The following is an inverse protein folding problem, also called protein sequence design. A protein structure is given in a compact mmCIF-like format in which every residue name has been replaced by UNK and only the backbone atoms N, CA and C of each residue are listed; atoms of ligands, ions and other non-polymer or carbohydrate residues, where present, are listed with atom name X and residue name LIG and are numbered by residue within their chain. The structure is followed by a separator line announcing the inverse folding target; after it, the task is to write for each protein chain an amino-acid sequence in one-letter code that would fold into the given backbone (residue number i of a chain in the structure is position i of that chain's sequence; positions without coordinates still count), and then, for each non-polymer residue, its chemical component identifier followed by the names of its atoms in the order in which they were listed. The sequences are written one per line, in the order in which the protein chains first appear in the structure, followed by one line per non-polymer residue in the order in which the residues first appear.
data_IF_306040926861
#
_entry.id   IF_306040926861
#
_cell.length_a   1.000
_cell.length_b   1.000
_cell.length_c   1.000
_cell.angle_alpha   90.00
_cell.angle_beta   90.00
_cell.angle_gamma   90.00
#
_symmetry.space_group_name_H-M   'P 1'
#
loop_
_entity.id
_entity.type
_entity.pdbx_description
1 polymer ?
#
# COMPACT_ATOMS: atom_id res chain seq x y z
N UNK A 1 1.05 -20.06 -14.28
CA UNK A 1 1.02 -20.07 -15.93
C UNK A 1 0.81 -18.67 -16.12
N UNK A 2 1.02 -17.25 -17.02
CA UNK A 2 0.53 -16.41 -17.58
C UNK A 2 -0.15 -17.23 -18.77
N UNK A 3 -1.35 -16.37 -19.34
CA UNK A 3 -2.04 -16.99 -20.70
C UNK A 3 -0.66 -16.78 -21.53
N UNK A 4 -0.89 -17.49 -22.82
CA UNK A 4 -0.12 -17.38 -24.06
C UNK A 4 -0.43 -16.21 -24.97
N UNK A 5 0.55 -15.57 -25.28
CA UNK A 5 -0.06 -13.96 -26.12
C UNK A 5 0.04 -14.84 -27.46
N UNK A 6 -1.81 -13.93 -28.14
CA UNK A 6 -2.35 -14.30 -29.34
C UNK A 6 -1.13 -13.84 -30.64
N UNK A 7 -0.83 -12.98 -30.44
CA UNK A 7 0.09 -12.37 -31.55
C UNK A 7 1.51 -12.45 -31.35
N UNK A 8 2.56 -13.47 -32.16
CA UNK A 8 3.60 -13.21 -32.29
C UNK A 8 4.50 -12.28 -32.12
N UNK A 9 4.10 -10.90 -32.67
CA UNK A 9 4.54 -9.76 -32.39
C UNK A 9 5.05 -9.17 -31.35
N UNK A 10 4.00 -9.92 -30.19
CA UNK A 10 4.10 -9.71 -28.93
C UNK A 10 5.04 -9.99 -28.06
N UNK A 11 5.15 -11.36 -28.34
CA UNK A 11 6.40 -11.96 -27.90
C UNK A 11 7.50 -11.64 -27.31
N UNK A 12 8.20 -10.48 -28.27
CA UNK A 12 9.33 -9.83 -27.84
C UNK A 12 9.19 -8.51 -26.77
N UNK A 13 7.83 -8.52 -26.25
CA UNK A 13 7.52 -7.38 -25.34
C UNK A 13 8.04 -8.10 -23.67
N UNK A 14 8.31 -6.92 -22.99
CA UNK A 14 8.10 -7.45 -21.43
C UNK A 14 6.77 -7.80 -20.79
N UNK A 15 6.79 -8.60 -19.75
CA UNK A 15 5.93 -9.42 -19.38
C UNK A 15 4.52 -8.49 -19.11
N UNK A 16 3.08 -8.44 -19.46
CA UNK A 16 1.81 -7.59 -19.21
C UNK A 16 1.91 -6.38 -19.59
N UNK A 17 3.28 -6.54 -20.62
CA UNK A 17 2.91 -5.21 -21.73
C UNK A 17 2.37 -5.29 -22.78
N UNK A 18 1.55 -3.89 -23.00
CA UNK A 18 0.25 -4.19 -24.69
C UNK A 18 1.24 -2.85 -25.36
N UNK A 19 1.13 -3.16 -26.41
CA UNK A 19 0.69 -1.49 -27.50
C UNK A 19 -0.10 -1.14 -27.09
N UNK A 20 -0.26 -0.17 -27.73
CA UNK A 20 -1.12 1.24 -27.74
C UNK A 20 -1.25 2.33 -28.89
N UNK A 21 -1.78 2.66 -29.09
CA UNK A 21 -1.81 3.10 -30.79
C UNK A 21 -0.26 4.15 -30.96
N UNK A 22 0.01 4.79 -29.99
CA UNK A 22 1.69 5.73 -29.73
C UNK A 22 2.51 5.19 -28.81
N UNK A 23 1.48 4.45 -27.67
CA UNK A 23 2.99 4.21 -26.28
C UNK A 23 2.74 2.14 -26.67
N UNK A 24 3.82 2.07 -25.27
CA UNK A 24 4.00 0.78 -24.58
C UNK A 24 3.08 0.72 -23.01
N UNK A 25 2.05 0.20 -22.85
CA UNK A 25 1.26 0.05 -21.59
C UNK A 25 1.73 -0.86 -20.33
N UNK A 26 1.98 -0.89 -19.46
CA UNK A 26 2.09 -1.97 -19.02
C UNK A 26 0.98 -1.95 -17.53
N UNK A 27 0.53 -3.00 -17.78
CA UNK A 27 -0.76 -3.97 -16.92
C UNK A 27 0.18 -4.78 -15.93
N UNK A 28 0.33 -4.11 -14.24
CA UNK A 28 0.89 -5.45 -13.28
C UNK A 28 -0.05 -5.91 -12.82
N UNK A 29 -1.38 -5.36 -12.57
CA UNK A 29 -2.69 -5.63 -12.47
C UNK A 29 -3.61 -5.40 -13.87
N UNK A 30 -4.65 -5.95 -13.73
CA UNK A 30 -6.02 -5.54 -13.99
C UNK A 30 -6.25 -4.34 -13.43
N UNK A 31 -6.15 -3.62 -12.68
CA UNK A 31 -6.62 -2.16 -12.44
C UNK A 31 -5.78 -0.77 -12.48
N UNK A 32 -5.00 -1.36 -12.90
CA UNK A 32 -3.39 -0.16 -13.01
C UNK A 32 -2.68 -0.61 -14.13
N UNK A 33 -2.76 1.16 -15.18
CA UNK A 33 -1.76 0.95 -16.40
C UNK A 33 -0.94 1.83 -16.03
N UNK A 34 0.30 1.46 -16.43
CA UNK A 34 1.44 2.67 -16.44
C UNK A 34 2.35 2.78 -18.28
N UNK A 35 1.94 3.55 -18.54
CA UNK A 35 2.52 4.26 -19.64
C UNK A 35 4.25 4.17 -19.61
N UNK A 36 4.77 3.49 -20.35
CA UNK A 36 6.72 3.11 -20.66
C UNK A 36 7.00 4.36 -21.88
N UNK A 37 7.14 3.64 -22.64
CA UNK A 37 7.56 4.54 -23.70
C UNK A 37 7.04 4.79 -24.92
N UNK A 38 6.96 5.77 -25.79
CA UNK A 38 6.50 5.85 -27.08
C UNK A 38 6.76 4.07 -28.10
N UNK A 39 6.03 3.83 -28.88
CA UNK A 39 6.44 3.03 -30.00
C UNK A 39 7.15 2.92 -30.51
N UNK A 40 7.63 4.72 -30.93
CA UNK A 40 8.85 5.27 -32.01
C UNK A 40 10.29 4.74 -31.09
N UNK A 41 10.62 4.62 -30.05
CA UNK A 41 11.72 5.20 -29.37
C UNK A 41 12.23 3.61 -29.24
N UNK A 42 11.56 1.93 -29.95
CA UNK A 42 12.00 1.14 -30.08
C UNK A 42 11.78 0.26 -28.85
N UNK A 43 12.23 -1.50 -29.21
CA UNK A 43 12.06 -2.19 -28.37
C UNK A 43 13.17 -2.33 -27.22
N UNK A 44 14.59 -1.43 -27.35
CA UNK A 44 15.35 -1.48 -26.37
C UNK A 44 15.59 -0.30 -25.48
N UNK A 45 14.85 0.82 -25.52
CA UNK A 45 13.96 1.70 -25.24
C UNK A 45 12.92 1.10 -24.19
N UNK A 46 11.99 0.61 -24.32
CA UNK A 46 11.20 0.05 -24.00
C UNK A 46 11.52 -0.97 -22.73
N UNK A 47 12.11 -2.00 -23.02
CA UNK A 47 12.95 -3.24 -22.42
C UNK A 47 13.61 -2.41 -20.74
N UNK A 48 14.28 -1.21 -20.76
CA UNK A 48 15.07 -0.80 -20.17
C UNK A 48 14.03 0.74 -19.04
N UNK A 49 13.54 1.04 -19.90
CA UNK A 49 11.98 1.84 -19.36
C UNK A 49 11.19 0.93 -18.14
N UNK A 50 11.25 -0.55 -18.69
CA UNK A 50 10.29 -1.46 -17.96
C UNK A 50 11.26 -1.85 -16.76
N UNK A 51 12.39 -2.24 -17.04
CA UNK A 51 13.38 -2.81 -15.99
C UNK A 51 13.35 -1.69 -14.93
N UNK A 52 13.43 -0.23 -15.70
CA UNK A 52 13.71 0.43 -14.46
C UNK A 52 12.09 1.03 -13.74
N UNK A 53 11.23 0.67 -14.22
CA UNK A 53 10.04 0.59 -13.41
C UNK A 53 9.66 -0.40 -12.49
N UNK A 54 9.98 -1.54 -12.99
CA UNK A 54 9.92 -2.92 -12.18
C UNK A 54 10.47 -2.76 -10.76
N UNK A 55 11.80 -2.42 -10.56
CA UNK A 55 13.11 -2.40 -9.92
C UNK A 55 12.92 -0.65 -9.31
N UNK A 56 11.93 0.00 -9.53
CA UNK A 56 11.57 1.25 -8.91
C UNK A 56 10.27 0.71 -7.90
N UNK A 57 9.64 0.07 -8.29
CA UNK A 57 8.57 -0.62 -7.75
C UNK A 57 8.50 -1.72 -6.49
N UNK A 58 9.50 -2.21 -6.91
CA UNK A 58 10.12 -3.67 -6.05
C UNK A 58 10.85 -2.83 -5.13
N UNK A 59 11.67 -1.69 -5.14
CA UNK A 59 12.76 -0.93 -4.33
C UNK A 59 11.70 0.07 -3.56
N UNK A 60 10.57 0.60 -4.09
CA UNK A 60 9.32 1.17 -3.35
C UNK A 60 8.93 0.70 -1.97
N UNK A 61 9.01 1.51 -0.46
CA UNK A 61 8.78 1.12 0.51
C UNK A 61 6.73 1.23 0.21
N UNK A 62 6.59 0.01 0.75
CA UNK A 62 5.03 -0.47 0.57
C UNK A 62 4.56 -0.55 2.26
N UNK A 63 3.65 -0.47 2.35
CA UNK A 63 3.00 -0.09 3.73
C UNK A 63 2.82 -1.48 4.34
N UNK A 64 2.90 -2.58 3.96
CA UNK A 64 3.68 -4.39 4.73
C UNK A 64 5.20 -4.03 4.78
N UNK A 65 6.11 -3.47 3.91
CA UNK A 65 7.18 -3.68 4.41
C UNK A 65 7.58 -2.63 5.39
N UNK A 66 6.94 -1.49 5.68
CA UNK A 66 7.33 -0.38 6.98
C UNK A 66 6.48 -1.35 8.39
N UNK A 67 5.61 -1.80 8.15
CA UNK A 67 4.95 -2.54 9.14
C UNK A 67 5.67 -3.74 9.48
N UNK A 68 6.28 -4.59 8.69
CA UNK A 68 7.17 -5.38 9.03
C UNK A 68 8.27 -4.83 9.80
N UNK A 69 9.27 -3.71 9.15
CA UNK A 69 10.19 -3.07 9.86
C UNK A 69 9.65 -2.43 10.72
N UNK A 70 8.41 -2.02 11.49
CA UNK A 70 7.85 -1.72 12.81
C UNK A 70 8.15 -3.03 13.97
N UNK A 71 7.68 -3.92 13.20
CA UNK A 71 7.15 -4.94 13.98
C UNK A 71 8.93 -5.78 14.38
N UNK A 72 10.01 -5.64 13.69
CA UNK A 72 11.57 -5.78 13.54
C UNK A 72 12.18 -4.93 14.81
N UNK A 73 11.04 -4.06 15.03
CA UNK A 73 11.95 -2.74 15.79
C UNK A 73 11.97 -3.16 17.33
N UNK A 74 13.13 -2.72 17.88
CA UNK A 74 13.27 -2.11 19.51
C UNK A 74 12.09 -1.50 20.15
N UNK A 75 11.30 -0.56 19.19
CA UNK A 75 10.34 0.40 19.82
C UNK A 75 9.12 -0.58 20.05
N UNK A 76 8.92 -1.78 18.95
CA UNK A 76 7.44 -2.91 19.15
C UNK A 76 8.40 -4.16 20.20
N UNK A 77 9.54 -4.16 20.63
CA UNK A 77 9.14 -5.34 21.33
C UNK A 77 9.57 -4.58 22.97
N UNK A 78 9.58 -3.08 23.11
CA UNK A 78 9.29 -2.67 24.52
C UNK A 78 8.08 -2.56 24.64
N UNK A 79 7.04 -2.82 23.94
CA UNK A 79 5.52 -2.57 24.32
C UNK A 79 4.86 -3.92 24.97
N UNK A 80 4.01 -3.65 25.97
CA UNK A 80 3.71 -4.52 26.33
C UNK A 80 2.81 -5.42 25.65
N UNK A 81 2.62 -7.17 25.87
CA UNK A 81 2.41 -8.06 25.53
C UNK A 81 1.07 -8.19 24.76
N UNK A 82 0.40 -7.46 25.61
CA UNK A 82 -1.07 -6.70 25.06
C UNK A 82 -1.21 -5.94 24.03
N UNK A 83 -0.89 -4.64 24.24
CA UNK A 83 -0.42 -3.72 23.23
C UNK A 83 0.07 -4.71 21.34
N UNK A 84 1.10 -5.55 21.74
CA UNK A 84 1.91 -6.14 20.56
C UNK A 84 0.93 -7.61 19.90
N UNK A 85 -0.14 -7.82 20.88
CA UNK A 85 -1.53 -8.90 20.10
C UNK A 85 -2.28 -7.92 19.66
N UNK A 86 -2.48 -6.89 20.10
CA UNK A 86 -3.45 -5.91 19.20
C UNK A 86 -2.86 -5.56 18.03
N UNK A 87 -1.64 -5.42 17.44
CA UNK A 87 -0.73 -4.52 16.44
C UNK A 87 -1.34 -6.38 15.47
N UNK A 88 -0.57 -6.95 15.83
CA UNK A 88 -0.62 -8.27 14.89
C UNK A 88 -2.06 -8.53 14.75
N UNK A 89 -3.33 -8.60 15.43
CA UNK A 89 -4.69 -8.51 15.15
C UNK A 89 -4.73 -7.68 13.90
N UNK A 90 -4.84 -5.83 14.40
CA UNK A 90 -4.81 -4.98 13.27
C UNK A 90 -4.18 -5.40 11.84
N UNK A 91 -3.29 -5.76 11.90
CA UNK A 91 -2.36 -5.97 11.16
C UNK A 91 -3.18 -6.37 9.77
N UNK A 92 -3.90 -7.63 10.30
CA UNK A 92 -4.39 -8.45 9.34
C UNK A 92 -5.13 -8.21 8.79
N UNK A 93 -5.92 -7.00 9.08
CA UNK A 93 -6.95 -6.08 8.36
C UNK A 93 -6.42 -4.90 7.38
N UNK A 94 -5.60 -4.22 8.03
CA UNK A 94 -4.60 -2.91 7.77
C UNK A 94 -3.89 -3.91 5.87
N UNK A 95 -2.83 -4.99 6.42
CA UNK A 95 -1.92 -5.06 5.28
C UNK A 95 -2.57 -5.86 3.71
N UNK A 96 -4.56 -6.67 4.28
CA UNK A 96 -5.12 -7.10 3.03
C UNK A 96 -5.34 -6.36 2.27
N UNK A 97 -5.92 -4.71 3.12
CA UNK A 97 -6.17 -3.30 2.04
C UNK A 97 -4.81 -2.84 1.54
N UNK A 98 -4.06 -2.25 2.73
CA UNK A 98 -2.99 -1.47 2.24
C UNK A 98 -1.48 -2.42 2.22
N UNK A 99 -1.55 -3.33 2.14
CA UNK A 99 -0.44 -4.20 2.59
C UNK A 99 0.83 -4.13 0.93
N UNK A 100 0.38 -4.10 -0.38
CA UNK A 100 1.03 -3.79 -1.49
C UNK A 100 1.05 -2.68 -1.98
N UNK A 101 0.55 -1.63 -1.46
CA UNK A 101 0.35 -0.34 -1.76
C UNK A 101 1.37 0.38 -1.28
N UNK A 102 2.23 1.40 -2.13
CA UNK A 102 3.49 2.33 -1.87
C UNK A 102 3.07 2.80 -0.47
N UNK A 103 3.82 3.12 0.37
CA UNK A 103 3.45 3.82 1.19
C UNK A 103 2.74 5.62 1.49
N UNK A 104 3.92 6.18 0.41
CA UNK A 104 4.00 7.40 0.58
C UNK A 104 2.95 7.98 -0.62
N UNK A 105 1.85 6.53 -1.32
CA UNK A 105 1.21 6.91 -1.90
C UNK A 105 -0.53 6.52 -1.34
N UNK A 106 -0.34 6.33 -0.27
CA UNK A 106 -1.58 6.47 0.23
C UNK A 106 -1.99 7.69 1.47
N UNK A 107 -3.00 8.22 0.63
CA UNK A 107 -3.86 9.66 0.89
C UNK A 107 -4.84 9.19 2.30
N UNK A 108 -4.92 10.73 2.91
CA UNK A 108 -5.95 10.03 4.11
C UNK A 108 -7.82 10.00 3.34
N UNK A 109 -7.73 10.36 2.47
CA UNK A 109 -8.76 9.84 1.66
C UNK A 109 -9.09 8.32 1.39
N UNK A 110 -7.89 7.35 1.20
CA UNK A 110 -8.00 6.18 1.32
C UNK A 110 -8.16 5.35 2.57
N UNK A 111 -7.84 6.26 3.82
CA UNK A 111 -7.84 5.83 4.99
C UNK A 111 -9.21 6.32 5.59
N UNK A 112 -9.66 7.60 5.23
CA UNK A 112 -11.11 8.03 5.50
C UNK A 112 -12.06 6.44 4.88
N UNK A 113 -11.67 6.52 3.72
CA UNK A 113 -13.07 5.57 2.88
C UNK A 113 -12.86 3.94 3.75
N UNK A 114 -11.76 3.54 3.88
CA UNK A 114 -11.17 2.45 4.78
C UNK A 114 -11.81 2.48 6.35
N UNK A 115 -11.60 3.57 7.09
CA UNK A 115 -12.84 3.74 8.19
C UNK A 115 -13.83 3.72 8.05
N UNK A 116 -14.67 4.38 6.95
CA UNK A 116 -16.17 4.32 6.62
C UNK A 116 -16.80 2.79 6.58
N UNK A 117 -15.88 1.99 5.65
CA UNK A 117 -16.36 0.38 5.23
C UNK A 117 -16.24 -0.09 6.88
N UNK A 118 -15.53 0.24 7.03
CA UNK A 118 -14.88 -1.02 8.38
C UNK A 118 -15.88 -0.18 9.82
N UNK A 119 -15.94 0.80 9.42
CA UNK A 119 -16.80 1.54 10.42
C UNK A 119 -18.44 0.71 10.63
N UNK A 120 -18.56 0.69 9.63
CA UNK A 120 -20.27 -0.33 9.37
C UNK A 120 -20.63 -1.89 10.08
N UNK A 121 -19.36 -2.02 10.10
CA UNK A 121 -19.51 -3.11 11.28
C UNK A 121 -18.61 -2.56 12.66
N UNK A 122 -17.60 -2.12 12.85
CA UNK A 122 -17.33 -2.30 14.34
C UNK A 122 -16.88 -0.08 14.44
N UNK A 123 -17.29 0.67 14.52
CA UNK A 123 -16.57 2.29 14.91
C UNK A 123 -15.28 2.26 15.61
N UNK A 124 -15.24 1.73 16.75
CA UNK A 124 -14.17 1.10 17.78
C UNK A 124 -13.71 0.60 17.02
N UNK A 125 -13.01 -0.99 16.26
CA UNK A 125 -12.09 -1.31 15.91
C UNK A 125 -11.76 -0.10 14.57
N UNK A 126 -12.65 0.34 13.72
CA UNK A 126 -11.74 0.72 12.84
C UNK A 126 -10.88 2.19 13.21
N UNK A 127 -11.09 2.60 14.73
CA UNK A 127 -10.57 3.41 15.24
C UNK A 127 -9.38 3.13 15.58
N UNK A 128 -9.44 1.90 16.29
CA UNK A 128 -8.10 1.28 16.69
C UNK A 128 -6.71 0.59 15.60
N UNK A 129 -7.83 0.53 14.31
CA UNK A 129 -6.90 -0.25 13.62
C UNK A 129 -6.63 1.02 12.80
N UNK A 130 -6.77 2.72 12.88
CA UNK A 130 -6.61 3.59 12.14
C UNK A 130 -5.24 4.24 13.06
N UNK A 131 -5.31 3.89 14.41
CA UNK A 131 -4.54 4.31 15.58
C UNK A 131 -3.23 3.45 15.22
N UNK A 132 -3.73 2.36 15.36
CA UNK A 132 -2.43 1.71 15.06
C UNK A 132 -1.24 1.78 13.55
N UNK A 133 -2.07 2.21 12.78
CA UNK A 133 -1.51 2.62 10.89
C UNK A 133 -0.84 3.77 11.93
N UNK A 134 -1.30 5.08 11.94
CA UNK A 134 -0.70 6.00 12.38
C UNK A 134 0.66 5.99 13.35
N UNK A 135 0.29 5.04 14.09
CA UNK A 135 1.67 5.03 15.14
C UNK A 135 2.93 4.67 14.06
N UNK A 136 2.79 2.98 13.17
CA UNK A 136 3.31 2.79 12.38
C UNK A 136 4.09 3.90 11.31
N UNK A 137 3.25 4.96 10.89
CA UNK A 137 3.71 6.04 9.92
C UNK A 137 4.65 7.37 10.57
N UNK A 138 3.99 7.37 12.12
CA UNK A 138 5.48 8.13 12.62
C UNK A 138 6.27 7.53 13.21
N UNK A 139 6.28 6.64 12.86
CA UNK A 139 7.64 5.26 13.67
C UNK A 139 8.77 5.68 12.26
N UNK A 140 7.91 5.15 11.12
CA UNK A 140 8.74 5.13 9.78
C UNK A 140 8.89 6.47 9.24
N UNK A 141 8.07 7.47 9.66
CA UNK A 141 8.66 8.99 9.19
C UNK A 141 9.94 9.56 10.08
N UNK A 142 10.06 9.01 11.47
CA UNK A 142 11.20 9.44 12.20
C UNK A 142 12.54 8.79 11.60
N UNK A 143 12.24 7.93 10.86
CA UNK A 143 13.87 6.75 10.27
C UNK A 143 13.70 6.99 8.99
N UNK A 144 13.08 8.08 8.41
CA UNK A 144 12.55 8.29 7.03
C UNK A 144 12.76 7.21 6.12
N UNK A 145 11.69 6.39 6.48
CA UNK A 145 11.01 5.68 5.58
C UNK A 145 10.23 5.99 4.53
N UNK A 146 9.68 6.86 5.20
CA UNK A 146 7.92 7.55 4.39
C UNK A 146 8.19 9.49 4.53
N UNK A 147 7.37 9.88 3.92
CA UNK A 147 7.43 11.28 3.88
C UNK A 147 6.36 12.13 4.80
N UNK A 148 5.83 11.15 5.18
CA UNK A 148 4.79 11.92 5.78
C UNK A 148 3.62 10.83 6.18
N UNK A 149 3.10 11.01 7.98
CA UNK A 149 1.80 10.28 8.14
C UNK A 149 0.48 10.45 7.65
N UNK A 150 -0.50 9.72 6.86
CA UNK A 150 -1.64 9.77 6.14
C UNK A 150 -3.13 10.21 7.37
N UNK A 151 -2.42 9.45 8.41
CA UNK A 151 -3.65 9.29 9.01
C UNK A 151 -3.58 10.34 10.24
N UNK A 152 -2.92 11.40 10.36
CA UNK A 152 -2.61 12.87 10.86
C UNK A 152 -4.24 13.76 10.97
N UNK A 153 -4.48 13.93 9.52
CA UNK A 153 -5.85 14.54 9.16
C UNK A 153 -7.23 13.56 9.05
N UNK A 154 -6.81 12.60 9.60
CA UNK A 154 -8.13 11.75 9.70
C UNK A 154 -8.74 11.61 10.89
N UNK A 155 -9.96 12.11 11.18
CA UNK A 155 -10.91 11.69 12.45
C UNK A 155 -10.85 10.79 12.77
N UNK A 156 -11.57 9.90 14.01
CA UNK A 156 -11.85 9.01 14.88
C UNK A 156 -13.14 9.42 14.74
N UNK A 157 -13.97 8.54 14.93
CA UNK A 157 -15.29 8.48 14.59
C UNK A 157 -15.75 8.65 16.40
N UNK A 158 -16.86 9.02 16.43
CA UNK A 158 -17.07 9.66 18.29
C UNK A 158 -17.29 7.88 19.02
N UNK A 159 -16.89 7.73 20.48
CA UNK A 159 -16.79 6.81 20.78
C UNK A 159 -18.53 7.44 21.50
N UNK A 160 -19.31 5.89 21.84
CA UNK A 160 -20.59 6.07 22.43
C UNK A 160 -20.17 6.15 24.27
N UNK A 161 -20.29 7.18 24.46
CA UNK A 161 -20.35 7.15 26.18
C UNK A 161 -20.62 5.88 26.71
N UNK A 162 -20.09 5.38 27.47
CA UNK A 162 -20.28 4.28 28.59
C UNK A 162 -20.99 5.18 29.51
N UNK A 163 -22.79 4.79 29.78
CA UNK A 163 -23.67 5.09 30.88
C UNK A 163 -22.20 4.57 31.72
N UNK A 164 -22.03 5.27 32.66
CA UNK A 164 -21.81 4.96 34.05
C UNK A 164 -22.94 4.79 34.78
N UNK A 165 -23.83 3.86 35.59
CA UNK A 165 -24.56 3.11 36.32
C UNK A 165 -24.07 3.22 37.62
N UNK A 166 -24.29 4.51 37.96
CA UNK A 166 -23.45 4.85 39.74
C UNK A 166 -24.64 4.04 40.84
#
# INVERSE_FOLDING_TARGET
MGRRRKNPEHEKLPPNVYPNKYSYVWKPTSRESVTLTAIKDGLAALWKRYEETVNNRDRAMTFGRLWEKFLASAYYSDLSPRTQKDYLQHQKKLLAVFGKVPADSIKPEHIRRYMDKRGEQSKTQANHEKSSMSRVYSWGYERGYVKGNPCAGVSKFKAKNRERYV
#
